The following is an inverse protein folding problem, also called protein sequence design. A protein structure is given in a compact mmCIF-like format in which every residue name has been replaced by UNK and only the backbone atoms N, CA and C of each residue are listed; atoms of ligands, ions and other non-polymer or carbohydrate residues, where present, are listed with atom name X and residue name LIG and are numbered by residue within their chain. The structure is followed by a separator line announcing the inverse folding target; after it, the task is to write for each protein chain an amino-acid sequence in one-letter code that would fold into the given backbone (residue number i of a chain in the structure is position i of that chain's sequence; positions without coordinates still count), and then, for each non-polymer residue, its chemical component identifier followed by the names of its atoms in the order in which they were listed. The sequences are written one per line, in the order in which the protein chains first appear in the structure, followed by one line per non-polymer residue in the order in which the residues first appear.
data_IF_899643967160
#
_entry.id   IF_899643967160
#
_cell.length_a   1.000
_cell.length_b   1.000
_cell.length_c   1.000
_cell.angle_alpha   90.00
_cell.angle_beta   90.00
_cell.angle_gamma   90.00
#
_symmetry.space_group_name_H-M   'P 1'
#
loop_
_entity.id
_entity.type
_entity.pdbx_description
1 polymer ?
#
# COMPACT_ATOMS: atom_id res chain seq x y z
N UNK A 1 -0.99 -7.48 -21.84
CA UNK A 1 -0.79 -6.67 -21.11
C UNK A 1 -1.30 -6.31 -19.67
N UNK A 2 -3.04 -6.17 -19.67
CA UNK A 2 -3.65 -6.30 -18.22
C UNK A 2 -3.73 -7.40 -17.59
N UNK A 3 -3.52 -8.87 -17.81
CA UNK A 3 -3.76 -9.84 -17.08
C UNK A 3 -2.56 -9.73 -16.16
N UNK A 4 -1.24 -8.81 -16.96
CA UNK A 4 0.42 -8.84 -16.01
C UNK A 4 0.53 -8.03 -15.12
N UNK A 5 -0.44 -6.90 -15.49
CA UNK A 5 -0.47 -6.40 -14.45
C UNK A 5 -1.15 -6.46 -13.43
N UNK A 6 -2.08 -7.35 -13.34
CA UNK A 6 -3.36 -7.64 -12.46
C UNK A 6 -2.38 -8.70 -11.56
N UNK A 7 -1.76 -9.67 -12.15
CA UNK A 7 -0.82 -10.67 -11.89
C UNK A 7 0.41 -10.10 -10.91
N UNK A 8 0.96 -8.88 -11.42
CA UNK A 8 1.86 -7.88 -10.34
C UNK A 8 1.25 -7.63 -9.44
N UNK A 9 0.18 -6.83 -9.32
CA UNK A 9 -0.73 -6.19 -8.35
C UNK A 9 -1.07 -7.50 -7.09
N UNK A 10 -1.71 -8.45 -7.66
CA UNK A 10 -1.80 -9.63 -6.73
C UNK A 10 -0.52 -10.24 -5.80
N UNK A 11 0.57 -10.18 -7.00
CA UNK A 11 1.97 -10.17 -5.99
C UNK A 11 2.42 -9.30 -4.75
N UNK A 12 1.78 -8.00 -4.78
CA UNK A 12 2.22 -7.40 -4.25
C UNK A 12 1.58 -7.06 -3.30
N UNK A 13 0.08 -8.19 -3.11
CA UNK A 13 -1.17 -7.92 -2.59
C UNK A 13 -0.49 -8.88 -1.68
N UNK A 14 -0.44 -10.35 -1.98
CA UNK A 14 0.02 -11.62 -1.50
C UNK A 14 1.10 -10.80 -0.29
N UNK A 15 1.76 -10.01 -0.53
CA UNK A 15 2.95 -9.59 0.27
C UNK A 15 2.65 -9.12 1.65
N UNK A 16 1.85 -7.78 0.92
CA UNK A 16 0.95 -6.94 1.95
C UNK A 16 0.20 -7.45 3.16
N UNK A 17 -0.12 -8.69 2.67
CA UNK A 17 -1.32 -9.42 3.51
C UNK A 17 -0.79 -10.80 4.38
N UNK A 18 0.52 -10.80 3.99
CA UNK A 18 1.22 -12.01 4.50
C UNK A 18 2.21 -11.24 5.75
N UNK A 19 2.51 -9.99 5.38
CA UNK A 19 3.79 -9.36 5.66
C UNK A 19 3.49 -8.29 6.36
N UNK A 20 2.42 -7.47 6.28
CA UNK A 20 1.90 -6.16 6.88
C UNK A 20 0.85 -6.51 8.04
N UNK A 21 0.91 -5.27 8.75
CA UNK A 21 -0.17 -5.47 9.62
C UNK A 21 -1.43 -3.58 9.79
N UNK A 22 -0.90 -2.69 9.09
CA UNK A 22 -1.10 -1.55 9.15
C UNK A 22 -2.45 -1.52 8.21
N UNK A 23 -2.93 -2.29 7.23
CA UNK A 23 -3.86 -2.16 6.48
C UNK A 23 -5.42 -3.37 7.03
N UNK A 24 -4.88 -3.87 8.94
CA UNK A 24 -5.95 -4.57 9.29
C UNK A 24 -6.14 -3.42 10.58
N UNK A 25 -5.88 -2.42 11.14
CA UNK A 25 -6.42 -1.48 11.75
C UNK A 25 -7.83 -1.51 12.45
N UNK A 26 -8.38 -1.26 13.44
CA UNK A 26 -10.08 -1.60 14.17
C UNK A 26 -11.15 -0.73 13.34
N UNK A 27 -10.89 0.35 12.32
CA UNK A 27 -11.66 0.72 12.04
C UNK A 27 -11.58 1.65 10.43
N UNK A 28 -12.45 1.48 9.84
CA UNK A 28 -12.27 1.89 8.28
C UNK A 28 -11.27 3.25 8.21
N UNK A 29 -11.90 4.04 8.91
CA UNK A 29 -11.05 5.68 8.37
C UNK A 29 -9.70 5.12 8.64
N UNK A 30 -9.11 4.21 9.83
CA UNK A 30 -7.96 4.20 10.11
C UNK A 30 -7.26 3.30 8.91
N UNK A 31 -7.76 2.33 8.65
CA UNK A 31 -7.60 1.75 7.67
C UNK A 31 -7.38 2.63 6.15
N UNK A 32 -7.83 3.37 5.92
CA UNK A 32 -7.91 4.39 5.04
C UNK A 32 -6.73 5.18 4.59
N UNK A 33 -6.79 5.72 5.88
CA UNK A 33 -5.75 6.63 6.40
C UNK A 33 -4.17 5.68 6.60
N UNK A 34 -4.03 4.75 6.56
CA UNK A 34 -2.98 3.83 6.58
C UNK A 34 -3.11 3.32 5.56
N UNK A 35 -3.62 2.84 4.51
CA UNK A 35 -3.54 2.46 3.28
C UNK A 35 -2.52 3.54 2.36
N UNK A 36 -3.67 4.71 2.37
CA UNK A 36 -3.50 5.97 1.39
C UNK A 36 -1.82 6.37 1.65
N UNK A 37 -1.58 6.87 3.32
CA UNK A 37 -0.21 7.46 3.90
C UNK A 37 0.60 6.40 3.89
N UNK A 38 0.89 5.31 3.70
CA UNK A 38 1.31 4.44 3.55
C UNK A 38 1.91 3.86 2.01
N UNK A 39 0.89 3.67 1.10
CA UNK A 39 1.34 3.24 -0.23
C UNK A 39 1.49 4.15 -1.06
N UNK A 40 0.87 5.73 -0.49
CA UNK A 40 1.49 7.07 -1.37
C UNK A 40 2.77 7.22 -1.09
N UNK A 41 3.30 6.67 -0.27
CA UNK A 41 5.05 6.97 0.38
C UNK A 41 5.47 6.35 0.07
N UNK A 42 5.15 4.87 -0.37
CA UNK A 42 6.15 3.96 -1.24
C UNK A 42 5.88 4.28 -2.15
N UNK A 43 4.80 4.83 -3.18
CA UNK A 43 4.94 4.87 -4.25
C UNK A 43 6.20 5.84 -5.34
N UNK A 44 6.30 7.05 -3.64
CA UNK A 44 6.94 8.22 -4.01
C UNK A 44 8.66 7.19 -3.89
N UNK A 45 8.59 6.42 -2.89
CA UNK A 45 10.12 6.16 -2.83
C UNK A 45 10.29 5.07 -3.68
N UNK A 46 9.30 4.70 -4.67
CA UNK A 46 9.82 3.64 -5.84
C UNK A 46 9.95 4.69 -6.64
N UNK A 47 9.27 5.90 -6.83
CA UNK A 47 9.46 6.72 -7.96
C UNK A 47 10.67 7.94 -7.75
N UNK A 48 11.49 7.85 -6.98
CA UNK A 48 12.73 8.61 -6.33
C UNK A 48 11.94 10.15 -6.38
N UNK A 49 10.88 10.38 -5.82
CA UNK A 49 10.02 11.85 -5.64
C UNK A 49 10.45 12.05 -4.06
N UNK A 50 10.19 13.15 -3.98
CA UNK A 50 10.42 13.46 -2.53
C UNK A 50 9.38 13.09 -1.26
N UNK A 51 9.79 12.57 -0.42
CA UNK A 51 8.71 11.68 0.94
C UNK A 51 8.41 13.00 1.75
N UNK A 52 7.25 13.33 2.21
CA UNK A 52 7.00 14.33 3.59
C UNK A 52 7.50 13.23 4.86
N UNK A 53 7.95 14.10 5.60
CA UNK A 53 8.61 13.36 7.03
C UNK A 53 8.31 14.59 8.11
N UNK A 54 7.76 15.04 7.87
CA UNK A 54 7.30 16.69 9.06
C UNK A 54 6.82 16.27 10.22
N UNK A 55 5.69 15.65 10.14
CA UNK A 55 4.79 15.29 11.63
C UNK A 55 5.53 13.98 11.89
N UNK A 56 4.99 13.82 13.20
CA UNK A 56 5.17 11.73 13.74
C UNK A 56 4.53 11.51 12.74
N UNK A 57 2.98 11.66 12.27
CA UNK A 57 2.15 10.90 11.41
C UNK A 57 3.01 10.62 10.15
N UNK A 58 3.71 11.57 9.53
CA UNK A 58 4.48 11.43 8.36
C UNK A 58 5.68 10.70 8.36
N UNK A 59 6.14 10.22 9.33
CA UNK A 59 7.03 9.26 10.12
C UNK A 59 6.41 7.83 10.01
N UNK A 60 5.57 7.81 10.40
CA UNK A 60 5.32 7.20 10.82
C UNK A 60 4.90 5.80 9.58
N UNK A 61 4.31 6.81 8.60
CA UNK A 61 3.91 6.16 7.15
C UNK A 61 5.37 5.99 6.85
N UNK A 62 6.44 6.56 7.12
CA UNK A 62 7.44 6.71 6.04
C UNK A 62 8.35 5.24 6.25
N UNK A 63 8.42 4.84 7.62
CA UNK A 63 9.24 4.17 7.93
C UNK A 63 8.26 2.55 7.26
N UNK A 64 7.17 2.55 7.48
CA UNK A 64 6.36 1.24 7.05
C UNK A 64 6.66 1.22 4.84
N UNK A 65 6.52 2.32 4.58
CA UNK A 65 6.54 2.67 2.83
C UNK A 65 8.30 2.34 2.70
N UNK A 66 8.98 2.69 3.67
CA UNK A 66 10.56 2.28 3.23
C UNK A 66 10.76 1.19 3.16
N UNK A 67 10.08 0.27 3.97
CA UNK A 67 10.25 -1.75 4.48
C UNK A 67 9.55 -2.05 3.57
N UNK A 68 8.35 -1.82 2.84
CA UNK A 68 7.34 -2.10 1.92
C UNK A 68 8.02 -1.64 0.36
N UNK A 69 8.72 -0.61 0.37
CA UNK A 69 9.63 -0.26 -0.92
C UNK A 69 10.77 -1.21 -1.44
N UNK A 70 11.88 -1.53 0.14
CA UNK A 70 12.77 -1.88 -0.01
C UNK A 70 12.18 -3.85 -0.41
N UNK A 71 11.04 -4.13 0.36
CA UNK A 71 10.77 -5.62 0.37
C UNK A 71 10.15 -5.67 -1.30
N UNK A 72 9.79 -4.64 -1.86
CA UNK A 72 9.26 -4.56 -3.66
C UNK A 72 10.27 -5.05 -4.54
N UNK A 73 11.29 -4.35 -4.38
CA UNK A 73 12.66 -3.99 -5.10
C UNK A 73 13.71 -5.01 -5.03
N UNK A 74 13.28 -5.94 -3.66
CA UNK A 74 14.11 -6.82 -3.59
C UNK A 74 13.62 -8.21 -3.98
N UNK A 75 12.27 -8.53 -3.96
CA UNK A 75 11.54 -10.12 -4.37
C UNK A 75 11.10 -9.44 -5.50
N UNK A 76 10.58 -8.77 -6.59
CA UNK A 76 10.24 -8.35 -7.82
C UNK A 76 11.18 -7.98 -8.65
N UNK A 77 11.80 -8.76 -9.22
CA UNK A 77 12.79 -8.49 -10.17
C UNK A 77 12.43 -7.27 -11.17
N UNK A 78 11.11 -7.36 -11.66
CA UNK A 78 10.29 -7.12 -12.84
C UNK A 78 9.77 -5.46 -12.13
N UNK A 79 10.13 -4.96 -10.96
CA UNK A 79 9.65 -3.29 -10.55
C UNK A 79 10.86 -2.74 -11.30
N UNK A 80 11.70 -3.25 -11.49
CA UNK A 80 13.30 -2.44 -11.84
C UNK A 80 12.94 -2.29 -13.61
N UNK A 81 12.14 -3.18 -14.02
CA UNK A 81 12.20 -2.68 -15.67
C UNK A 81 10.49 -1.71 -16.30
N UNK A 82 10.22 -1.20 -14.83
CA UNK A 82 8.51 -0.19 -14.75
C UNK A 82 9.24 0.79 -14.86
N UNK A 83 8.57 2.15 -15.71
CA UNK A 83 9.19 3.71 -15.51
C UNK A 83 7.84 4.35 -14.38
N UNK A 84 8.24 5.25 -13.93
CA UNK A 84 7.31 6.09 -13.14
C UNK A 84 6.12 6.11 -13.23
N UNK A 85 5.21 6.13 -14.02
CA UNK A 85 3.63 6.17 -14.57
C UNK A 85 3.40 4.90 -14.52
N UNK A 86 4.12 3.83 -14.86
CA UNK A 86 3.79 2.69 -14.76
C UNK A 86 3.65 2.24 -13.44
N UNK A 87 4.54 2.57 -12.30
CA UNK A 87 4.84 2.36 -10.91
C UNK A 87 3.59 2.97 -10.33
N UNK A 88 3.19 4.42 -10.49
CA UNK A 88 2.08 5.03 -10.22
C UNK A 88 0.74 4.05 -10.24
N UNK A 89 0.64 4.17 -11.64
CA UNK A 89 -0.61 2.85 -12.14
C UNK A 89 -0.73 1.79 -11.39
N UNK A 90 0.62 0.82 -11.10
CA UNK A 90 0.92 0.18 -10.34
C UNK A 90 0.12 0.30 -8.60
N UNK A 91 0.74 0.89 -8.23
CA UNK A 91 0.16 1.65 -6.84
C UNK A 91 -0.69 1.98 -6.82
N UNK A 92 -1.62 2.72 -7.47
CA UNK A 92 -3.21 2.79 -7.79
C UNK A 92 -3.98 1.32 -7.40
N UNK A 93 -3.77 0.93 -8.16
CA UNK A 93 -4.59 -0.54 -8.18
C UNK A 93 -4.06 -1.34 -7.46
N UNK A 94 -3.16 -1.21 -7.08
CA UNK A 94 -2.81 -2.09 -5.74
C UNK A 94 -3.67 -1.29 -4.26
N UNK A 95 -3.82 -0.27 -4.36
CA UNK A 95 -4.51 0.39 -3.35
C UNK A 95 -5.84 0.21 -3.20
N UNK A 96 -6.02 0.44 -4.53
CA UNK A 96 -8.10 -0.12 -4.98
C UNK A 96 -8.07 -1.54 -4.38
N UNK A 97 -7.06 -2.31 -4.69
CA UNK A 97 -7.42 -3.67 -4.27
C UNK A 97 -7.31 -3.64 -3.06
N UNK A 98 -6.23 -3.41 -2.10
CA UNK A 98 -6.42 -3.44 -0.78
C UNK A 98 -7.61 -2.86 0.06
N UNK A 99 -8.18 -1.62 -0.35
CA UNK A 99 -9.09 -1.01 -0.07
C UNK A 99 -10.54 -1.93 0.14
N UNK A 100 -10.40 -2.67 -1.12
CA UNK A 100 -11.04 -3.49 -1.60
C UNK A 100 -11.75 -4.41 -0.63
N UNK A 101 -10.38 -5.17 -0.23
CA UNK A 101 -10.48 -6.64 0.50
C UNK A 101 -10.07 -6.07 1.99
N UNK A 102 -9.78 -4.82 2.39
CA UNK A 102 -9.73 -4.41 4.05
C UNK A 102 -10.75 -3.75 4.27
N UNK A 103 -11.28 -2.93 3.47
CA UNK A 103 -12.28 -2.34 3.79
C UNK A 103 -13.64 -2.29 3.14
N UNK A 104 -14.30 -2.00 2.05
CA UNK A 104 -15.54 -2.60 1.05
C UNK A 104 -15.82 -3.78 1.22
N UNK A 105 -15.12 -5.03 0.64
CA UNK A 105 -15.44 -6.57 0.90
C UNK A 105 -15.13 -6.88 2.15
N UNK A 106 -14.75 -6.18 2.79
CA UNK A 106 -14.66 -6.92 4.55
C UNK A 106 -15.98 -7.27 5.30
N UNK A 107 -16.07 -8.37 5.86
CA UNK A 107 -17.37 -8.48 6.31
C UNK A 107 -17.05 -8.06 8.03
N UNK A 108 -16.42 -7.74 8.33
CA UNK A 108 -16.17 -6.78 9.56
C UNK A 108 -16.72 -5.73 10.20
N UNK A 109 -17.96 -6.05 10.87
CA UNK A 109 -18.59 -5.13 11.30
C UNK A 109 -18.11 -4.01 12.25
N UNK A 110 -17.59 -4.09 13.05
CA UNK A 110 -16.13 -3.91 13.92
C UNK A 110 -15.55 -2.90 13.29
N UNK A 111 -15.86 -2.00 12.17
CA UNK A 111 -14.97 -1.62 11.37
C UNK A 111 -15.55 0.37 11.07
N UNK A 112 -16.77 0.03 11.55
CA UNK A 112 -17.48 0.96 11.63
C UNK A 112 -18.33 1.74 12.86
N UNK A 113 -17.88 1.02 13.84
CA UNK A 113 -18.43 1.41 15.49
C UNK A 113 -17.27 2.46 15.68
N UNK A 114 -18.42 3.65 16.11
CA UNK A 114 -17.67 5.17 16.25
C UNK A 114 -16.97 5.00 17.65
N UNK A 115 -17.15 4.15 18.34
CA UNK A 115 -16.45 3.84 19.84
C UNK A 115 -14.75 3.07 19.58
N UNK A 116 -14.49 3.33 20.02
CA UNK A 116 -12.77 2.56 20.14
C UNK A 116 -12.72 0.89 21.47
#
# INVERSE_FOLDING_TARGET
MEDMMKDRVEQLVDYIMKKCLWQFHSRSWDREKQNEGILTKTMQILCEEPVKKETPTDKCYWVDAVYLADAFKSRYSWMATLDKEEIKLLMQELKDRIDYLTIKGSLNAELTDPHY
#
